data_IF_560490219271
#
_entry.id   IF_560490219271
#
_cell.length_a   1.000
_cell.length_b   1.000
_cell.length_c   1.000
_cell.angle_alpha   90.00
_cell.angle_beta   90.00
_cell.angle_gamma   90.00
#
_symmetry.space_group_name_H-M   'P 1'
#
loop_
_entity.id
_entity.type
_entity.pdbx_description
1 polymer ?
#
# COMPACT_ATOMS: atom_id res chain seq x y z
N UNK A 1 0.35 -2.42 -7.00
CA UNK A 1 -0.75 -0.79 -8.08
C UNK A 1 0.53 -0.94 -9.14
N UNK A 2 -0.16 -0.94 -10.62
CA UNK A 2 0.46 -0.72 -11.81
C UNK A 2 0.84 1.07 -12.00
N UNK A 3 1.35 1.40 -13.38
CA UNK A 3 1.47 2.99 -13.64
C UNK A 3 0.43 3.41 -14.12
N UNK A 4 -0.23 3.23 -14.63
CA UNK A 4 -1.56 3.97 -15.24
C UNK A 4 -2.72 3.64 -14.34
N UNK A 5 -2.59 3.16 -13.06
CA UNK A 5 -3.40 3.29 -11.72
C UNK A 5 -2.67 4.02 -10.94
N UNK A 6 -1.61 4.22 -10.69
CA UNK A 6 -0.58 5.54 -10.04
C UNK A 6 -1.43 6.60 -10.88
N UNK A 7 -1.06 6.66 -12.13
CA UNK A 7 -0.96 8.16 -12.71
C UNK A 7 -2.71 8.52 -12.19
N UNK A 8 -3.68 7.87 -12.54
CA UNK A 8 -5.22 8.31 -12.30
C UNK A 8 -5.17 8.46 -11.08
N UNK A 9 -4.68 7.84 -10.09
CA UNK A 9 -4.97 8.28 -8.14
C UNK A 9 -3.81 9.69 -8.03
N UNK A 10 -2.67 9.78 -8.85
CA UNK A 10 -2.37 11.17 -8.34
C UNK A 10 -2.89 12.28 -9.56
N UNK A 11 -3.61 11.80 -10.25
CA UNK A 11 -4.43 13.24 -11.28
C UNK A 11 -5.59 14.00 -10.14
N UNK A 12 -6.18 12.51 -9.70
CA UNK A 12 -7.49 12.93 -9.00
C UNK A 12 -6.88 13.74 -7.59
N UNK A 13 -5.77 13.57 -7.11
CA UNK A 13 -5.06 14.36 -5.63
C UNK A 13 -4.94 15.70 -6.37
N UNK A 14 -4.20 15.53 -7.66
CA UNK A 14 -3.65 17.05 -7.68
C UNK A 14 -4.88 18.06 -8.20
N UNK A 15 -6.12 17.48 -8.87
CA UNK A 15 -7.12 18.02 -9.23
C UNK A 15 -7.68 18.37 -7.30
N UNK A 16 -7.72 17.56 -6.63
CA UNK A 16 -8.30 18.08 -5.22
C UNK A 16 -7.44 19.17 -4.31
N UNK A 17 -5.76 19.06 -4.52
CA UNK A 17 -5.22 19.79 -4.29
C UNK A 17 -4.86 21.45 -4.98
N UNK A 18 -5.13 21.17 -6.01
CA UNK A 18 -4.68 22.71 -6.85
C UNK A 18 -5.77 22.85 -7.66
N UNK A 19 -6.94 22.33 -7.65
CA UNK A 19 -8.48 22.82 -8.39
C UNK A 19 -8.39 23.14 -10.12
N UNK A 20 -8.83 24.31 -9.88
CA UNK A 20 -8.60 25.02 -11.24
C UNK A 20 -7.36 25.15 -12.17
N UNK A 21 -6.51 25.23 -11.17
CA UNK A 21 -5.11 25.75 -11.63
C UNK A 21 -4.20 24.52 -12.31
N UNK A 22 -4.56 23.64 -11.94
CA UNK A 22 -4.11 21.97 -12.35
C UNK A 22 -4.84 21.63 -13.66
N UNK A 23 -3.85 21.42 -14.79
CA UNK A 23 -4.21 20.64 -16.00
C UNK A 23 -3.06 19.85 -16.01
N UNK A 24 -4.11 18.80 -16.80
CA UNK A 24 -3.36 17.48 -17.22
C UNK A 24 -2.96 17.88 -18.74
N UNK A 25 -1.98 16.94 -18.82
CA UNK A 25 -1.04 16.54 -20.05
C UNK A 25 -0.97 15.31 -20.22
N UNK A 26 -1.68 15.20 -21.65
CA UNK A 26 -1.75 13.50 -22.35
C UNK A 26 -0.19 13.38 -22.74
N UNK A 27 0.17 12.00 -22.57
CA UNK A 27 0.85 11.39 -23.60
C UNK A 27 1.37 11.53 -24.92
N UNK A 28 0.29 11.70 -25.35
CA UNK A 28 -0.28 11.62 -27.24
C UNK A 28 0.08 12.99 -27.33
N UNK A 29 0.48 13.83 -28.97
CA UNK A 29 1.76 12.42 -29.18
C UNK A 29 2.77 12.22 -28.48
N UNK A 30 3.18 12.77 -27.77
CA UNK A 30 4.68 12.43 -27.10
C UNK A 30 4.19 12.29 -25.76
N UNK A 31 5.76 11.98 -24.59
CA UNK A 31 5.53 12.04 -23.35
C UNK A 31 6.63 13.26 -23.28
N UNK A 32 6.41 14.32 -22.75
CA UNK A 32 7.02 15.34 -22.92
C UNK A 32 7.98 15.77 -21.27
N UNK A 33 7.83 14.29 -20.57
CA UNK A 33 8.57 14.18 -19.43
C UNK A 33 7.69 14.66 -18.82
N UNK A 34 6.05 15.54 -18.66
CA UNK A 34 5.26 15.77 -17.78
C UNK A 34 4.02 15.31 -18.40
N UNK A 35 3.45 14.85 -16.90
CA UNK A 35 1.69 14.57 -16.83
C UNK A 35 1.27 15.46 -16.79
N UNK A 36 1.37 16.48 -16.05
CA UNK A 36 0.06 17.76 -15.99
C UNK A 36 1.22 18.76 -15.33
N UNK A 37 0.34 20.01 -15.48
CA UNK A 37 0.83 21.06 -14.87
C UNK A 37 0.04 22.06 -14.05
N UNK A 38 0.36 22.92 -13.42
CA UNK A 38 -0.55 24.07 -12.93
C UNK A 38 -0.17 25.47 -13.25
N UNK A 39 -1.23 26.48 -13.29
CA UNK A 39 -0.78 27.80 -13.68
C UNK A 39 -0.16 28.69 -12.97
N UNK A 40 0.03 28.15 -11.89
CA UNK A 40 1.60 28.87 -11.22
C UNK A 40 3.01 28.11 -11.42
N UNK A 41 2.66 27.47 -12.36
CA UNK A 41 4.40 26.95 -12.83
C UNK A 41 4.43 25.84 -12.03
N UNK A 42 3.93 24.85 -11.55
CA UNK A 42 4.30 23.85 -11.42
C UNK A 42 4.11 22.73 -12.49
N UNK A 43 5.12 21.39 -12.74
CA UNK A 43 5.08 20.14 -13.89
C UNK A 43 5.13 19.18 -12.57
N UNK A 44 4.36 17.87 -13.01
CA UNK A 44 4.06 16.68 -12.39
C UNK A 44 4.59 15.82 -13.37
N UNK A 45 5.32 14.64 -12.63
CA UNK A 45 6.05 13.18 -13.57
C UNK A 45 5.33 12.62 -12.20
N UNK A 46 4.58 11.21 -12.66
CA UNK A 46 4.62 10.26 -11.91
C UNK A 46 4.87 9.24 -12.52
N UNK A 47 5.60 8.17 -11.61
CA UNK A 47 6.17 6.93 -11.91
C UNK A 47 5.80 6.17 -10.68
N UNK A 48 5.86 5.15 -10.99
CA UNK A 48 5.28 3.88 -10.24
C UNK A 48 6.01 2.67 -10.98
N UNK A 49 7.08 2.15 -9.93
CA UNK A 49 7.73 0.60 -10.09
C UNK A 49 6.56 -0.39 -10.52
N UNK A 50 7.17 -1.09 -11.54
CA UNK A 50 6.20 -1.98 -12.80
C UNK A 50 6.20 -3.27 -11.73
N UNK A 51 7.56 -3.82 -10.68
CA UNK A 51 7.36 -5.09 -10.29
C UNK A 51 7.87 -4.91 -8.72
N UNK A 52 8.58 -5.53 -7.98
CA UNK A 52 8.64 -5.34 -6.24
C UNK A 52 10.59 -5.46 -6.39
N UNK A 53 10.90 -4.11 -6.74
CA UNK A 53 12.36 -3.92 -6.40
C UNK A 53 13.06 -3.99 -5.02
N UNK A 54 14.34 -4.55 -5.03
CA UNK A 54 15.35 -4.22 -3.94
C UNK A 54 15.26 -2.62 -3.49
N UNK A 55 15.74 -2.46 -2.49
CA UNK A 55 15.88 -0.85 -2.23
C UNK A 55 16.80 -0.19 -3.11
N UNK A 56 18.11 -1.04 -3.79
CA UNK A 56 19.12 -0.73 -4.63
C UNK A 56 18.26 -0.31 -5.89
N UNK A 57 17.69 -1.46 -6.31
CA UNK A 57 17.20 -1.54 -7.69
C UNK A 57 15.95 -0.59 -8.53
N UNK A 58 14.67 -0.33 -7.15
CA UNK A 58 14.41 0.72 -6.75
C UNK A 58 15.01 2.26 -7.33
N UNK A 59 16.15 2.49 -6.45
CA UNK A 59 16.73 4.03 -6.59
C UNK A 59 17.83 4.02 -7.86
N UNK A 60 17.92 2.99 -8.31
CA UNK A 60 18.53 3.00 -10.32
C UNK A 60 17.46 3.17 -10.67
N UNK A 61 15.93 2.99 -11.07
CA UNK A 61 14.84 2.67 -11.40
C UNK A 61 14.02 4.50 -11.37
N UNK A 62 14.74 4.48 -10.07
CA UNK A 62 14.04 6.06 -10.25
C UNK A 62 15.00 6.98 -10.68
N UNK A 63 16.61 6.98 -10.04
CA UNK A 63 17.31 7.93 -10.99
C UNK A 63 16.94 7.63 -12.33
N UNK A 64 17.03 6.80 -13.03
CA UNK A 64 17.21 6.65 -14.68
C UNK A 64 15.83 7.09 -15.50
N UNK A 65 14.58 7.11 -14.60
CA UNK A 65 13.25 7.79 -15.16
C UNK A 65 13.60 9.46 -14.70
N UNK A 66 14.13 10.06 -14.30
CA UNK A 66 14.42 11.59 -13.61
C UNK A 66 15.26 11.80 -14.66
N UNK A 67 16.81 10.82 -15.05
CA UNK A 67 18.03 11.47 -16.26
C UNK A 67 17.11 11.21 -17.54
N UNK A 68 15.68 10.75 -17.88
CA UNK A 68 15.73 10.21 -19.08
C UNK A 68 14.45 11.38 -19.04
N UNK A 69 13.56 11.78 -18.33
CA UNK A 69 12.57 12.90 -18.27
C UNK A 69 13.07 14.12 -18.41
N UNK A 70 13.69 14.73 -17.39
CA UNK A 70 13.94 16.14 -16.90
C UNK A 70 14.84 17.07 -18.48
N UNK A 71 16.13 15.88 -19.77
CA UNK A 71 15.79 16.31 -20.61
C UNK A 71 14.91 16.66 -21.91
N UNK A 72 13.90 15.93 -21.48
CA UNK A 72 12.76 16.14 -22.20
C UNK A 72 12.21 17.54 -22.36
N UNK A 73 12.25 17.91 -21.68
CA UNK A 73 11.79 19.48 -20.59
C UNK A 73 12.40 20.65 -21.91
N UNK A 74 13.58 20.36 -22.50
CA UNK A 74 14.02 21.46 -22.76
C UNK A 74 14.12 20.44 -24.35
N UNK A 75 14.12 19.44 -24.90
CA UNK A 75 13.82 18.69 -25.90
C UNK A 75 12.37 19.56 -26.36
N UNK A 76 11.67 19.33 -25.56
CA UNK A 76 10.27 19.89 -26.43
C UNK A 76 9.81 21.28 -25.78
N UNK A 77 10.69 22.26 -25.63
CA UNK A 77 10.02 23.42 -25.20
C UNK A 77 9.29 24.07 -25.90
N UNK A 78 9.09 23.62 -27.40
CA UNK A 78 8.56 24.49 -27.82
C UNK A 78 6.98 24.10 -27.44
N UNK A 79 6.81 22.90 -27.73
CA UNK A 79 5.89 21.70 -27.66
C UNK A 79 4.79 21.75 -26.30
N UNK A 80 5.87 22.15 -25.43
CA UNK A 80 5.39 22.59 -23.82
C UNK A 80 4.67 23.81 -23.91
N UNK A 81 5.82 24.84 -24.51
CA UNK A 81 5.12 26.37 -24.58
C UNK A 81 4.01 26.67 -25.33
N UNK A 82 3.65 25.79 -26.01
CA UNK A 82 2.32 26.04 -27.24
C UNK A 82 0.92 25.25 -26.21
N UNK A 83 0.96 24.92 -25.19
CA UNK A 83 0.57 24.24 -24.21
C UNK A 83 0.50 24.63 -23.13
N UNK A 84 1.23 24.97 -21.82
CA UNK A 84 1.26 26.14 -21.13
C UNK A 84 1.07 27.67 -21.05
N UNK A 85 1.21 27.94 -22.28
CA UNK A 85 1.57 29.16 -22.78
C UNK A 85 2.84 29.99 -22.20
N UNK A 86 2.16 31.57 -21.37
CA UNK A 86 3.41 31.78 -20.99
C UNK A 86 3.90 32.00 -19.37
N UNK A 87 3.50 30.29 -18.71
CA UNK A 87 3.37 29.89 -17.37
C UNK A 87 5.21 29.35 -17.57
N UNK A 88 5.70 30.43 -16.61
CA UNK A 88 6.97 29.09 -16.14
C UNK A 88 7.40 28.19 -15.37
N UNK A 89 8.01 27.25 -15.94
CA UNK A 89 8.22 25.66 -15.20
C UNK A 89 8.43 26.11 -14.38
N UNK A 90 8.35 26.36 -13.13
CA UNK A 90 9.31 26.86 -11.52
C UNK A 90 9.68 25.62 -10.38
N UNK A 91 9.20 24.45 -10.85
CA UNK A 91 8.99 23.20 -9.89
C UNK A 91 8.85 22.00 -10.81
N UNK A 92 9.66 21.75 -10.83
CA UNK A 92 8.76 19.88 -11.38
C UNK A 92 8.81 19.02 -10.41
N UNK A 93 7.78 17.83 -10.02
CA UNK A 93 7.17 17.30 -9.05
C UNK A 93 7.24 15.74 -9.56
N UNK A 94 8.60 15.07 -9.05
CA UNK A 94 8.61 13.89 -9.71
C UNK A 94 7.74 12.49 -8.02
N UNK A 95 6.97 12.44 -8.84
CA UNK A 95 5.41 11.85 -7.57
C UNK A 95 5.78 10.54 -7.82
N UNK A 96 6.16 9.51 -7.01
CA UNK A 96 6.20 8.07 -6.86
C UNK A 96 5.96 7.62 -5.78
N UNK A 97 5.21 6.35 -5.44
CA UNK A 97 4.67 5.23 -3.99
C UNK A 97 5.54 5.73 -2.58
N UNK A 98 7.04 5.57 -3.14
CA UNK A 98 7.62 5.35 -1.94
C UNK A 98 9.26 6.04 -2.54
N UNK A 99 10.39 7.06 -1.89
CA UNK A 99 11.44 7.62 -1.88
C UNK A 99 12.26 6.14 -1.76
N UNK A 100 12.99 5.68 -2.18
CA UNK A 100 14.35 4.74 -2.45
C UNK A 100 15.16 4.85 -1.32
N UNK A 101 15.38 6.05 -1.18
CA UNK A 101 16.82 6.85 -0.13
C UNK A 101 17.12 7.96 -0.48
N UNK A 102 17.72 8.65 0.67
CA UNK A 102 18.31 9.83 0.41
C UNK A 102 18.99 10.24 -0.35
N UNK A 103 20.04 9.45 -1.13
CA UNK A 103 20.40 9.99 -2.44
C UNK A 103 19.96 10.34 -3.82
N UNK A 104 19.01 9.93 -3.61
CA UNK A 104 18.12 10.64 -5.05
C UNK A 104 17.74 11.87 -4.71
N UNK A 105 18.07 12.65 -3.59
CA UNK A 105 17.80 14.11 -3.72
C UNK A 105 18.89 14.60 -4.16
N UNK A 106 20.41 14.28 -3.73
CA UNK A 106 21.35 14.43 -4.61
C UNK A 106 21.60 14.09 -5.78
N UNK A 107 20.69 13.80 -6.52
CA UNK A 107 20.80 13.18 -8.01
C UNK A 107 19.67 13.82 -8.61
N UNK A 108 18.64 14.42 -7.90
CA UNK A 108 17.72 15.85 -8.10
C UNK A 108 18.29 16.77 -8.27
N UNK A 109 19.29 17.76 -7.03
CA UNK A 109 20.03 18.75 -7.19
C UNK A 109 21.39 18.78 -8.50
N UNK A 110 21.93 17.40 -8.67
CA UNK A 110 22.73 17.41 -10.02
C UNK A 110 21.66 17.79 -11.56
N UNK A 111 20.48 17.15 -11.55
CA UNK A 111 19.71 17.41 -13.05
C UNK A 111 19.23 19.18 -12.78
N UNK A 112 18.74 19.35 -11.40
CA UNK A 112 18.26 20.59 -11.04
C UNK A 112 19.35 21.99 -12.13
N UNK A 113 20.39 21.26 -10.96
CA UNK A 113 21.76 22.35 -11.49
C UNK A 113 21.94 22.40 -13.61
N UNK A 114 22.03 21.42 -13.68
CA UNK A 114 21.88 20.64 -15.57
C UNK A 114 21.00 21.48 -16.40
N UNK A 115 19.42 21.77 -15.70
CA UNK A 115 18.51 22.26 -16.39
C UNK A 115 18.47 23.66 -16.38
N UNK A 116 18.68 24.15 -14.91
CA UNK A 116 19.21 25.28 -15.04
C UNK A 116 19.94 26.38 -16.32
N UNK A 117 21.55 25.31 -16.65
CA UNK A 117 22.16 25.86 -17.20
C UNK A 117 21.67 25.63 -18.59
N UNK A 118 20.61 25.15 -19.31
CA UNK A 118 20.23 25.62 -20.52
C UNK A 118 19.64 26.63 -21.03
N UNK A 119 19.30 27.39 -19.87
CA UNK A 119 18.51 28.31 -20.60
C UNK A 119 17.28 28.43 -21.26
N UNK A 120 16.50 27.72 -20.50
CA UNK A 120 15.26 27.20 -21.56
C UNK A 120 14.21 27.61 -21.11
N UNK A 121 13.58 28.29 -22.34
CA UNK A 121 12.24 29.23 -22.63
C UNK A 121 11.25 29.07 -21.59
N UNK A 122 10.73 28.12 -21.39
CA UNK A 122 9.91 27.40 -20.44
C UNK A 122 10.25 27.32 -19.00
N UNK A 123 11.39 27.35 -18.16
CA UNK A 123 11.86 27.27 -17.42
C UNK A 123 12.27 28.18 -16.69
N UNK A 124 11.44 28.30 -15.26
CA UNK A 124 12.02 29.77 -13.92
C UNK A 124 13.80 29.43 -13.99
N UNK A 125 14.63 30.85 -14.09
CA UNK A 125 15.67 30.77 -13.27
C UNK A 125 16.16 30.12 -12.00
N UNK A 126 15.17 30.07 -11.22
CA UNK A 126 15.09 29.44 -10.08
C UNK A 126 14.45 27.65 -9.78
N UNK A 127 14.23 26.92 -11.32
CA UNK A 127 13.86 26.13 -11.71
C UNK A 127 14.54 24.91 -10.35
N UNK A 128 13.17 24.08 -9.45
CA UNK A 128 13.46 23.40 -8.66
C UNK A 128 12.98 21.82 -9.00
N UNK A 129 13.67 20.78 -8.85
CA UNK A 129 13.22 19.74 -8.47
C UNK A 129 12.41 18.65 -7.10
N UNK A 130 11.54 18.72 -7.07
CA UNK A 130 11.08 18.01 -5.74
C UNK A 130 10.86 16.47 -5.97
N UNK A 131 11.31 15.31 -5.44
CA UNK A 131 10.60 14.66 -5.15
C UNK A 131 9.66 13.53 -3.70
N UNK A 132 8.61 13.19 -4.16
CA UNK A 132 6.90 13.14 -3.54
C UNK A 132 7.08 12.00 -3.58
N UNK A 133 6.48 11.18 -2.38
CA UNK A 133 5.65 10.19 -2.51
C UNK A 133 4.35 10.46 -1.86
N UNK A 134 3.82 9.01 -1.66
CA UNK A 134 2.29 8.61 -1.38
C UNK A 134 1.96 9.59 0.11
N UNK A 135 2.98 9.84 0.57
CA UNK A 135 2.56 10.49 2.40
C UNK A 135 2.12 12.03 1.83
N UNK A 136 3.14 12.22 0.77
CA UNK A 136 2.93 14.21 0.19
C UNK A 136 1.07 14.14 0.20
N UNK A 137 0.49 13.16 -0.41
CA UNK A 137 -0.82 13.30 -1.18
C UNK A 137 -1.59 12.27 -0.08
N UNK A 138 -1.57 11.98 0.86
CA UNK A 138 -2.16 10.86 1.52
C UNK A 138 -3.74 11.56 2.16
N UNK A 139 -4.07 12.53 2.06
CA UNK A 139 -5.31 13.17 2.45
C UNK A 139 -5.89 13.59 0.67
N UNK A 140 -5.48 13.73 -0.05
CA UNK A 140 -6.11 13.81 -0.89
C UNK A 140 -6.61 12.06 -1.99
N UNK A 141 -5.01 11.23 -1.62
CA UNK A 141 -5.63 10.17 -2.21
C UNK A 141 -6.94 9.51 -1.22
N UNK A 142 -7.01 9.88 -0.08
CA UNK A 142 -8.07 9.47 0.96
C UNK A 142 -9.85 10.20 0.87
N UNK A 143 -9.50 11.41 0.62
CA UNK A 143 -10.85 12.24 -0.31
C UNK A 143 -11.33 11.69 -1.65
N UNK A 144 -10.35 11.67 -2.66
CA UNK A 144 -10.80 10.76 -4.03
C UNK A 144 -11.06 9.75 -3.96
N UNK A 145 -10.50 8.59 -3.17
CA UNK A 145 -11.24 6.98 -2.59
C UNK A 145 -12.87 7.11 -2.30
N UNK A 146 -12.82 8.37 -1.01
CA UNK A 146 -14.55 8.65 -0.29
C UNK A 146 -15.20 9.00 -1.58
N UNK A 147 -14.99 10.16 -2.68
CA UNK A 147 -15.99 10.84 -3.22
C UNK A 147 -15.97 9.90 -4.25
N UNK A 148 -15.21 9.11 -4.71
CA UNK A 148 -15.32 7.94 -5.92
C UNK A 148 -15.99 7.05 -5.51
N UNK A 149 -16.08 6.28 -4.62
CA UNK A 149 -16.61 5.36 -3.59
C UNK A 149 -16.12 4.27 -4.13
N UNK A 150 -14.82 4.25 -4.01
CA UNK A 150 -13.70 3.11 -3.71
C UNK A 150 -13.70 2.68 -3.17
N UNK A 151 -14.23 1.34 -2.60
CA UNK A 151 -13.67 0.30 -1.76
C UNK A 151 -12.00 -0.02 -1.28
N UNK A 152 -11.77 0.18 -0.09
CA UNK A 152 -10.84 -0.31 -0.07
C UNK A 152 -10.15 -1.66 -0.29
N UNK A 153 -9.02 -1.98 -1.19
CA UNK A 153 -8.97 -3.70 -1.92
C UNK A 153 -7.59 -4.10 -1.05
N UNK A 154 -7.62 -5.65 -0.61
CA UNK A 154 -6.30 -6.30 0.16
C UNK A 154 -5.66 -6.54 -1.28
N UNK A 155 -5.94 -6.51 -2.22
CA UNK A 155 -5.00 -7.12 -3.39
C UNK A 155 -5.03 -8.04 -3.84
N UNK A 156 -3.92 -8.55 -4.82
CA UNK A 156 -4.15 -10.64 -4.69
C UNK A 156 -3.52 -10.74 -4.21
N UNK A 157 -4.30 -12.50 -3.69
CA UNK A 157 -3.48 -13.29 -2.37
C UNK A 157 -2.29 -13.65 -3.15
N UNK A 158 -1.30 -14.09 -2.27
CA UNK A 158 -0.21 -14.58 -2.11
C UNK A 158 -0.70 -15.63 -2.53
N UNK A 159 0.72 -16.35 -3.72
CA UNK A 159 0.59 -17.85 -4.20
C UNK A 159 1.36 -18.34 -3.42
N UNK A 160 0.64 -20.17 -3.24
CA UNK A 160 0.67 -21.20 -1.67
C UNK A 160 2.58 -21.31 -2.08
N UNK A 161 3.19 -21.04 -2.64
CA UNK A 161 4.99 -21.22 -3.00
C UNK A 161 5.63 -20.05 -2.01
N UNK A 162 4.81 -19.31 -0.93
CA UNK A 162 5.63 -18.82 -0.30
C UNK A 162 5.63 -19.67 1.15
N UNK A 163 7.03 -20.30 1.20
CA UNK A 163 7.39 -20.63 2.04
C UNK A 163 8.18 -19.93 2.83
N UNK A 164 7.38 -20.23 4.55
CA UNK A 164 8.34 -19.03 4.93
C UNK A 164 9.99 -19.59 5.40
N UNK A 165 10.62 -18.82 5.17
CA UNK A 165 12.28 -19.51 5.17
C UNK A 165 12.46 -19.92 6.63
N UNK A 166 12.16 -20.69 7.62
CA UNK A 166 12.69 -21.08 8.68
C UNK A 166 12.14 -20.42 9.76
N UNK A 167 11.11 -20.49 9.93
CA UNK A 167 10.09 -19.68 10.96
C UNK A 167 10.86 -21.13 12.19
N UNK A 168 11.14 -19.46 13.32
CA UNK A 168 11.74 -20.34 14.34
C UNK A 168 10.46 -21.65 14.96
N UNK A 169 11.54 -22.99 15.78
CA UNK A 169 11.06 -23.45 16.29
C UNK A 169 9.78 -23.16 17.35
N UNK A 170 9.82 -22.19 17.84
CA UNK A 170 9.01 -21.81 19.54
C UNK A 170 7.77 -21.49 18.46
N UNK A 171 7.81 -20.74 17.62
CA UNK A 171 6.86 -20.17 15.96
C UNK A 171 5.99 -21.41 16.25
N UNK A 172 5.98 -22.36 15.93
CA UNK A 172 5.89 -23.47 14.76
C UNK A 172 5.25 -24.44 15.94
N UNK A 173 5.79 -24.84 17.03
CA UNK A 173 5.14 -25.54 18.29
C UNK A 173 4.03 -24.54 18.81
N UNK A 174 4.04 -23.40 18.69
CA UNK A 174 2.78 -22.59 18.91
C UNK A 174 1.58 -22.90 18.90
N UNK A 175 1.89 -22.85 17.21
CA UNK A 175 1.04 -22.88 15.83
C UNK A 175 0.15 -24.44 16.16
N UNK A 176 1.28 -25.72 16.46
CA UNK A 176 0.94 -26.56 16.11
C UNK A 176 -0.19 -27.24 17.81
N UNK A 177 0.40 -26.84 19.21
CA UNK A 177 -0.42 -26.54 19.89
C UNK A 177 -1.71 -26.22 19.43
N UNK A 178 -2.05 -25.29 19.50
CA UNK A 178 -3.29 -24.09 19.34
C UNK A 178 -3.94 -25.10 17.88
N UNK A 179 -3.51 -25.39 17.23
CA UNK A 179 -4.18 -26.16 15.85
C UNK A 179 -4.31 -27.53 16.37
N UNK A 180 -4.07 -28.16 17.19
CA UNK A 180 -4.37 -29.34 17.76
C UNK A 180 -5.66 -29.04 18.76
N UNK A 181 -5.78 -28.49 19.38
CA UNK A 181 -6.76 -28.16 20.58
C UNK A 181 -7.93 -27.76 19.75
N UNK A 182 -7.81 -26.71 18.81
CA UNK A 182 -8.78 -26.82 17.77
C UNK A 182 -9.25 -27.88 17.20
N UNK A 183 -8.58 -28.97 16.91
CA UNK A 183 -8.83 -29.90 16.10
C UNK A 183 -9.52 -31.08 16.99
N UNK A 184 -9.41 -30.87 18.24
CA UNK A 184 -9.35 -32.14 19.61
C UNK A 184 -10.40 -32.97 18.98
N UNK A 185 -11.86 -32.57 18.48
CA UNK A 185 -13.28 -33.66 18.44
C UNK A 185 -12.72 -34.30 16.85
N UNK A 186 -11.25 -34.31 16.33
CA UNK A 186 -11.73 -35.02 15.06
C UNK A 186 -9.90 -35.38 15.26
N UNK A 187 -9.87 -35.59 16.69
CA UNK A 187 -8.31 -36.44 16.75
C UNK A 187 -8.27 -38.02 16.43
N UNK A 188 -9.53 -38.52 16.20
CA UNK A 188 -9.98 -40.16 16.20
C UNK A 188 -9.78 -40.48 14.40
N UNK A 189 -9.86 -39.45 13.84
CA UNK A 189 -9.55 -39.16 11.87
C UNK A 189 -8.24 -40.39 12.00
N UNK A 190 -8.43 -41.28 11.14
CA UNK A 190 -7.06 -40.98 10.60
C UNK A 190 -6.08 -40.50 9.92
N UNK A 191 -6.89 -39.66 9.00
CA UNK A 191 -6.53 -38.46 8.91
C UNK A 191 -5.29 -37.53 9.35
N UNK A 192 -5.71 -37.20 10.71
CA UNK A 192 -5.63 -36.14 11.56
C UNK A 192 -4.57 -35.69 11.47
N UNK A 193 -3.12 -36.10 11.89
CA UNK A 193 -1.76 -35.68 11.69
C UNK A 193 -2.17 -34.77 10.43
N UNK A 194 -2.08 -35.89 8.89
CA UNK A 194 -1.97 -35.04 7.70
C UNK A 194 -3.20 -33.36 7.32
N UNK A 195 -4.07 -33.76 8.44
CA UNK A 195 -5.39 -32.62 8.42
C UNK A 195 -4.25 -30.94 9.05
N UNK A 196 -3.83 -31.96 10.30
CA UNK A 196 -3.36 -30.93 11.12
C UNK A 196 -1.98 -30.39 10.91
N UNK A 197 -1.36 -30.89 9.96
CA UNK A 197 -0.07 -30.19 9.34
C UNK A 197 -0.58 -29.39 8.20
N UNK A 198 -1.58 -29.55 7.54
CA UNK A 198 -2.02 -28.45 6.14
C UNK A 198 -2.52 -27.47 6.94
N UNK A 199 -3.25 -27.72 8.44
CA UNK A 199 -3.56 -26.59 9.08
C UNK A 199 -2.47 -25.48 9.78
N UNK A 200 -1.86 -26.21 9.75
CA UNK A 200 -0.06 -25.28 10.42
C UNK A 200 0.22 -24.56 9.18
N UNK A 201 0.10 -25.66 8.26
CA UNK A 201 0.97 -24.45 6.59
C UNK A 201 0.03 -23.50 6.34
N UNK A 202 -1.58 -23.80 6.76
CA UNK A 202 -2.22 -22.45 6.76
C UNK A 202 -2.10 -21.57 7.13
N UNK A 203 -1.88 -21.48 8.44
CA UNK A 203 -1.87 -20.13 9.66
C UNK A 203 -0.90 -19.74 9.56
N UNK A 204 0.44 -20.55 8.80
CA UNK A 204 1.68 -19.88 8.86
C UNK A 204 1.65 -19.13 7.52
N UNK A 205 0.72 -19.27 6.77
CA UNK A 205 1.01 -18.88 5.63
C UNK A 205 0.25 -17.38 5.73
N UNK A 206 -1.01 -17.46 6.12
CA UNK A 206 -1.53 -16.31 6.23
C UNK A 206 -1.11 -15.62 7.33
N UNK A 207 -0.47 -15.68 8.13
CA UNK A 207 0.70 -14.80 8.96
C UNK A 207 0.96 -14.06 8.38
N UNK A 208 2.13 -14.49 7.78
CA UNK A 208 2.65 -13.57 6.13
C UNK A 208 1.60 -12.51 5.39
N UNK A 209 1.05 -13.42 5.17
CA UNK A 209 -0.38 -12.70 4.74
C UNK A 209 -0.98 -11.69 4.99
N UNK A 210 -1.14 -11.60 6.21
CA UNK A 210 -1.28 -10.58 7.16
C UNK A 210 -0.52 -9.41 6.94
N UNK A 211 0.33 -9.56 7.65
CA UNK A 211 1.63 -8.42 7.53
C UNK A 211 1.62 -7.52 6.17
N UNK A 212 1.93 -8.39 5.05
CA UNK A 212 1.67 -8.12 3.82
C UNK A 212 0.53 -7.00 3.29
N UNK A 213 -0.45 -7.45 3.56
CA UNK A 213 -1.77 -6.50 3.42
C UNK A 213 -2.03 -5.31 4.36
N UNK A 214 -1.50 -5.49 5.35
CA UNK A 214 -1.51 -4.17 6.41
C UNK A 214 -0.73 -3.56 5.80
N UNK A 215 0.82 -3.69 5.60
CA UNK A 215 1.90 -2.84 5.29
C UNK A 215 1.35 -2.07 4.07
N UNK A 216 0.74 -2.71 2.91
CA UNK A 216 0.05 -2.65 1.59
C UNK A 216 -0.74 -1.46 2.10
N UNK A 217 -1.95 -1.55 3.09
CA UNK A 217 -2.95 -0.69 3.27
C UNK A 217 -2.38 0.68 4.16
N UNK A 218 -1.37 0.51 5.07
CA UNK A 218 -0.82 1.61 5.26
C UNK A 218 0.01 2.49 4.00
N UNK A 219 0.96 1.60 2.84
CA UNK A 219 1.74 2.48 2.20
C UNK A 219 0.51 3.33 1.01
N UNK A 220 -0.46 2.42 0.72
CA UNK A 220 -1.39 3.38 0.31
C UNK A 220 -2.39 4.15 0.75
N UNK A 221 -3.10 3.99 1.61
CA UNK A 221 -4.07 4.27 2.74
C UNK A 221 -3.69 4.72 4.58
N UNK A 222 -2.64 5.58 4.77
CA UNK A 222 -2.28 5.69 6.06
C UNK A 222 -3.15 5.98 7.17
N UNK A 223 -4.55 7.16 6.41
CA UNK A 223 -5.46 6.85 7.31
C UNK A 223 -6.59 5.77 7.95
N UNK A 224 -6.45 4.84 6.70
CA UNK A 224 -7.24 3.91 6.58
C UNK A 224 -6.47 2.61 7.58
N UNK A 225 -5.43 2.84 7.54
CA UNK A 225 -4.42 1.83 8.18
C UNK A 225 -4.76 2.27 9.70
N UNK A 226 -4.17 3.29 10.37
CA UNK A 226 -4.00 3.67 11.23
C UNK A 226 -6.01 3.09 12.13
N UNK A 227 -7.49 3.59 11.19
CA UNK A 227 -8.72 3.44 11.71
C UNK A 227 -8.82 1.84 11.71
N UNK A 228 -8.01 0.94 11.24
CA UNK A 228 -7.95 -0.74 10.92
C UNK A 228 -7.63 -1.15 12.05
N UNK A 229 -6.31 -0.43 12.06
CA UNK A 229 -5.48 -1.05 13.74
C UNK A 229 -5.84 -0.74 14.87
N UNK A 230 -6.60 0.44 14.88
CA UNK A 230 -7.66 1.01 16.28
C UNK A 230 -8.33 0.37 16.32
N UNK A 231 -9.63 -0.22 15.18
CA UNK A 231 -10.36 -1.18 15.60
C UNK A 231 -10.31 -2.73 15.62
N UNK A 232 -9.00 -3.02 15.05
CA UNK A 232 -8.55 -4.18 15.40
C UNK A 232 -7.86 -4.56 17.07
N UNK A 233 -7.03 -3.55 17.15
CA UNK A 233 -6.35 -2.99 19.28
C UNK A 233 -7.85 -3.42 19.83
N UNK A 234 -8.86 -2.64 19.43
CA UNK A 234 -9.78 -2.23 20.50
C UNK A 234 -10.07 -4.00 20.62
N UNK A 235 -10.62 -4.05 19.14
CA UNK A 235 -11.39 -5.84 19.27
C UNK A 235 -10.88 -6.72 19.71
N UNK A 236 -9.07 -6.62 19.89
CA UNK A 236 -8.30 -7.71 20.51
C UNK A 236 -8.63 -7.70 22.00
N UNK A 237 -8.58 -6.50 22.04
CA UNK A 237 -9.47 -6.61 24.11
C UNK A 237 -10.20 -7.01 24.37
N UNK A 238 -11.34 -7.02 23.75
CA UNK A 238 -12.43 -7.55 24.05
C UNK A 238 -12.45 -9.15 23.55
N UNK A 239 -11.46 -9.46 22.68
CA UNK A 239 -11.58 -11.16 22.35
C UNK A 239 -10.85 -11.77 23.74
N UNK A 240 -9.61 -11.17 24.00
CA UNK A 240 -9.09 -11.26 25.19
C UNK A 240 -10.37 -11.46 26.42
N UNK A 241 -11.14 -10.85 26.99
CA UNK A 241 -12.17 -11.52 27.51
C UNK A 241 -13.09 -12.51 27.13
N UNK A 242 -13.15 -12.06 26.09
CA UNK A 242 -14.35 -13.57 25.21
C UNK A 242 -13.66 -14.70 25.52
N UNK A 243 -12.43 -15.07 25.55
CA UNK A 243 -11.79 -15.69 25.38
C UNK A 243 -11.75 -16.90 26.93
N UNK A 244 -11.62 -15.96 27.94
CA UNK A 244 -11.29 -16.76 29.33
C UNK A 244 -12.87 -17.21 29.69
N UNK A 245 -13.98 -16.63 29.52
CA UNK A 245 -15.55 -16.99 29.64
C UNK A 245 -16.20 -17.64 28.68
N UNK A 246 -14.53 -18.27 27.52
CA UNK A 246 -15.31 -19.61 26.59
C UNK A 246 -15.59 -20.81 27.12
N UNK A 247 -17.03 -21.31 26.53
CA UNK A 247 -17.35 -22.70 27.34
C UNK A 247 -17.41 -23.89 26.74
N UNK A 248 -17.43 -23.46 25.21
CA UNK A 248 -17.82 -24.02 23.86
C UNK A 248 -16.30 -24.61 22.91
N UNK A 249 -16.85 -25.36 22.19
CA UNK A 249 -15.69 -25.74 21.20
C UNK A 249 -14.76 -24.85 20.72
N UNK A 250 -13.56 -24.86 20.23
CA UNK A 250 -12.29 -23.59 20.18
C UNK A 250 -12.34 -23.27 18.87
N UNK A 251 -13.43 -24.06 18.05
CA UNK A 251 -13.96 -23.42 16.22
C UNK A 251 -14.94 -22.41 16.47
N UNK A 252 -15.61 -22.65 17.19
CA UNK A 252 -17.28 -21.92 17.58
C UNK A 252 -16.78 -20.72 18.32
N UNK A 253 -15.49 -20.61 18.57
CA UNK A 253 -15.16 -18.84 19.25
C UNK A 253 -14.24 -18.67 18.01
N UNK A 254 -13.41 -18.65 17.31
CA UNK A 254 -12.85 -18.83 15.68
C UNK A 254 -14.49 -18.03 14.73
N UNK A 255 -15.31 -18.90 15.10
CA UNK A 255 -16.15 -18.77 14.00
C UNK A 255 -16.82 -17.72 14.21
N UNK A 256 -17.12 -17.40 15.34
CA UNK A 256 -17.75 -15.94 16.28
C UNK A 256 -16.69 -14.78 16.12
N UNK A 257 -15.41 -14.77 16.53
CA UNK A 257 -14.17 -13.98 16.58
C UNK A 257 -14.48 -13.30 14.60
N UNK A 258 -14.51 -14.06 14.29
CA UNK A 258 -14.33 -14.21 12.53
C UNK A 258 -15.42 -13.34 11.91
N UNK A 259 -16.86 -13.48 12.66
CA UNK A 259 -18.19 -12.86 12.32
C UNK A 259 -17.77 -11.46 12.74
N UNK A 260 -17.61 -11.28 13.70
CA UNK A 260 -17.97 -10.29 14.82
C UNK A 260 -16.66 -8.78 13.74
N UNK A 261 -15.58 -9.69 13.58
CA UNK A 261 -14.51 -8.73 13.39
C UNK A 261 -14.99 -8.34 11.96
N UNK A 262 -15.07 -9.60 10.92
CA UNK A 262 -15.42 -9.24 9.63
C UNK A 262 -16.40 -7.78 9.60
N UNK A 263 -17.47 -8.08 10.15
CA UNK A 263 -18.66 -7.00 10.36
C UNK A 263 -18.68 -5.59 10.65
N UNK A 264 -17.68 -5.54 11.58
CA UNK A 264 -16.94 -4.49 12.59
C UNK A 264 -16.12 -3.80 11.00
N UNK A 265 -15.42 -4.09 10.27
CA UNK A 265 -14.19 -3.97 9.32
C UNK A 265 -15.43 -3.43 7.89
N UNK A 266 -16.21 -4.34 7.87
CA UNK A 266 -17.38 -3.99 6.89
C UNK A 266 -17.78 -2.93 7.01
N UNK A 267 -18.12 -2.22 8.22
CA UNK A 267 -19.16 -1.30 8.60
C UNK A 267 -18.50 0.13 9.15
N UNK A 268 -17.26 -0.10 9.06
CA UNK A 268 -16.18 0.92 9.27
C UNK A 268 -16.20 2.30 8.36
N UNK A 269 -17.25 3.82 8.79
CA UNK A 269 -17.43 4.10 7.26
C UNK A 269 -15.89 4.47 6.54
N UNK A 270 -15.20 4.91 7.72
CA UNK A 270 -13.81 5.62 7.21
C UNK A 270 -12.88 4.70 6.61
N UNK A 271 -12.98 3.55 6.39
CA UNK A 271 -12.16 2.07 5.65
C UNK A 271 -13.02 2.14 4.30
N UNK A 272 -14.68 1.96 4.30
CA UNK A 272 -15.07 1.78 2.97
C UNK A 272 -14.41 0.66 2.53
N UNK A 273 -14.12 -0.59 3.69
CA UNK A 273 -13.73 -1.73 3.00
C UNK A 273 -15.08 -2.64 2.88
N UNK A 274 -14.77 -3.68 1.20
CA UNK A 274 -15.76 -4.27 0.79
C UNK A 274 -15.89 -5.71 1.92
N UNK A 275 -16.90 -6.43 1.91
CA UNK A 275 -17.34 -7.18 2.42
C UNK A 275 -16.54 -8.38 2.51
N UNK A 276 -15.78 -8.54 1.05
CA UNK A 276 -15.11 -9.50 1.11
C UNK A 276 -13.83 -9.10 1.75
N UNK A 277 -13.07 -7.87 1.68
CA UNK A 277 -12.08 -8.08 1.81
C UNK A 277 -12.13 -8.18 3.30
N UNK A 278 -12.89 -7.36 4.08
CA UNK A 278 -13.36 -7.36 5.10
C UNK A 278 -13.09 -9.27 6.07
N UNK A 279 -13.61 -9.77 5.49
CA UNK A 279 -14.18 -11.36 5.73
C UNK A 279 -12.29 -11.65 5.60
N UNK A 280 -11.74 -11.57 4.62
CA UNK A 280 -10.45 -11.73 4.00
C UNK A 280 -9.72 -11.66 5.42
N UNK A 281 -9.64 -10.07 6.08
CA UNK A 281 -8.54 -9.52 6.37
C UNK A 281 -8.78 -9.81 7.93
N UNK A 282 -10.29 -10.27 8.41
CA UNK A 282 -10.86 -11.16 9.62
C UNK A 282 -10.32 -12.41 9.82
N UNK A 283 -10.05 -12.98 8.42
CA UNK A 283 -9.34 -14.71 8.68
C UNK A 283 -8.27 -14.48 8.82
N UNK A 284 -7.27 -13.34 8.18
CA UNK A 284 -5.20 -13.68 8.33
C UNK A 284 -5.47 -13.21 9.91
N UNK A 285 -5.93 -12.03 10.23
CA UNK A 285 -6.16 -11.50 11.56
C UNK A 285 -6.21 -12.65 12.53
N UNK A 286 -7.24 -13.32 12.52
CA UNK A 286 -7.26 -14.55 13.55
C UNK A 286 -6.02 -15.63 13.65
N UNK A 287 -5.59 -15.86 12.15
CA UNK A 287 -4.12 -16.95 11.95
C UNK A 287 -2.98 -16.01 12.55
N UNK A 288 -3.10 -14.41 12.64
CA UNK A 288 -2.31 -13.37 13.03
C UNK A 288 -1.79 -13.83 14.70
N UNK A 289 -3.34 -13.71 15.50
CA UNK A 289 -3.51 -13.96 16.98
C UNK A 289 -2.86 -15.60 17.35
N UNK A 290 -3.54 -16.43 16.65
CA UNK A 290 -2.99 -17.71 16.88
C UNK A 290 -1.20 -17.74 17.14
N UNK A 291 -0.67 -17.18 15.73
CA UNK A 291 0.76 -17.26 15.67
C UNK A 291 1.57 -16.26 16.77
N UNK A 292 0.59 -14.92 17.74
CA UNK A 292 1.17 -14.56 18.43
C UNK A 292 0.99 -13.91 19.61
N UNK A 293 0.45 -15.51 19.98
CA UNK A 293 -0.03 -15.55 22.08
C UNK A 293 -1.54 -14.30 22.04
N UNK A 294 -1.92 -13.99 20.91
CA UNK A 294 -3.34 -13.14 21.79
C UNK A 294 -4.44 -14.12 21.46
N UNK A 295 -4.40 -14.84 20.76
CA UNK A 295 -5.90 -15.91 21.03
C UNK A 295 -5.39 -17.29 21.46
N UNK A 296 -5.48 -17.72 22.88
CA UNK A 296 -4.91 -19.20 23.23
C UNK A 296 -6.21 -19.82 23.10
N UNK A 297 -6.04 -21.09 23.45
CA UNK A 297 -7.14 -22.05 23.93
C UNK A 297 -6.97 -23.25 25.52
N UNK A 298 -7.54 -23.16 26.44
CA UNK A 298 -6.86 -24.09 27.60
C UNK A 298 -7.36 -25.31 27.08
N UNK A 299 -5.88 -26.23 27.43
CA UNK A 299 -6.78 -27.74 26.95
C UNK A 299 -7.38 -27.80 28.28
N UNK A 300 -9.33 -28.49 27.97
CA UNK A 300 -9.62 -29.49 28.77
C UNK A 300 -9.40 -30.65 29.22
#
# INVERSE_FOLDING_TARGET
MDGPSWERMCRAAFVLKYGDRYQNMQASPGDFGIEGWTADGHAFQCYCPEKNYTQSELHEAVRDKITTDIPKLNRYAKEIEARIGDTKIHSWLFVTPVIPNNDIHKHARKKENEARAWQCSILDSNFTIFIQDAEHYAAQFEESRRTQGAKLTLGPKLQPAVVLPDAPEAFQRLVDRKNRIRMQSKANRPDFERSLKALNDTTERKFVECDMHLSNIERMSPLAYEQIVHLIGRYADEMTELQFTWSDEPQKLIDRIKSELSERLANEPRTSMSVVDAQTLADLMISRWLAVCQLDFSES
#
